data_IF_600736590088
#
_entry.id   IF_600736590088
#
_cell.length_a   1.000
_cell.length_b   1.000
_cell.length_c   1.000
_cell.angle_alpha   90.00
_cell.angle_beta   90.00
_cell.angle_gamma   90.00
#
_symmetry.space_group_name_H-M   'P 1'
#
loop_
_entity.id
_entity.type
_entity.pdbx_description
1 polymer ?
#
# COMPACT_ATOMS: atom_id res chain seq x y z
N UNK A 1 7.78 -67.73 14.77
CA UNK A 1 9.49 -68.00 13.78
C UNK A 1 10.11 -66.59 15.25
N UNK A 2 10.66 -66.66 16.16
CA UNK A 2 11.86 -65.66 16.90
C UNK A 2 13.07 -65.35 15.88
N UNK A 3 13.34 -63.92 15.58
CA UNK A 3 14.58 -63.78 14.60
C UNK A 3 15.43 -63.91 15.71
N UNK A 4 16.62 -64.62 15.59
CA UNK A 4 17.83 -64.88 16.24
C UNK A 4 18.75 -63.11 16.73
N UNK A 5 19.26 -63.05 17.81
CA UNK A 5 19.15 -61.73 18.84
C UNK A 5 20.18 -61.47 17.83
N UNK A 6 21.30 -62.04 17.36
CA UNK A 6 22.59 -61.61 15.92
C UNK A 6 21.66 -60.99 14.70
N UNK A 7 20.91 -61.24 14.39
CA UNK A 7 20.45 -60.63 13.22
C UNK A 7 19.18 -59.61 13.57
N UNK A 8 18.66 -59.63 14.63
CA UNK A 8 17.65 -58.42 14.75
C UNK A 8 18.91 -57.20 15.07
N UNK A 9 20.34 -57.62 15.81
CA UNK A 9 21.43 -56.05 16.19
C UNK A 9 21.80 -55.61 14.67
N UNK A 10 22.47 -56.62 13.46
CA UNK A 10 22.61 -56.61 12.33
C UNK A 10 21.26 -55.54 11.54
N UNK A 11 20.22 -55.76 11.56
CA UNK A 11 19.20 -55.17 10.80
C UNK A 11 18.75 -53.85 11.78
N UNK A 12 18.90 -53.42 13.52
CA UNK A 12 19.03 -52.47 13.44
C UNK A 12 19.97 -51.34 13.04
N UNK A 13 21.19 -51.96 12.60
CA UNK A 13 22.31 -51.19 12.26
C UNK A 13 22.13 -50.62 11.01
N UNK A 14 21.66 -51.60 9.84
CA UNK A 14 21.41 -51.39 8.83
C UNK A 14 20.18 -50.42 8.57
N UNK A 15 18.84 -50.79 9.60
CA UNK A 15 18.04 -49.40 9.97
C UNK A 15 18.42 -48.09 9.90
N UNK A 16 19.30 -48.10 11.14
CA UNK A 16 20.04 -46.51 11.36
C UNK A 16 21.10 -46.12 10.11
N UNK A 17 21.72 -46.95 9.52
CA UNK A 17 22.36 -46.51 7.96
C UNK A 17 21.48 -46.08 6.69
N UNK A 18 20.85 -46.93 6.96
CA UNK A 18 19.38 -46.40 5.90
C UNK A 18 19.01 -45.09 5.85
N UNK A 19 18.48 -45.15 7.35
CA UNK A 19 17.89 -43.39 7.93
C UNK A 19 18.76 -42.69 7.96
N UNK A 20 20.70 -42.85 7.91
CA UNK A 20 21.23 -41.60 7.87
C UNK A 20 21.66 -41.63 6.54
N UNK A 21 21.41 -42.20 5.31
CA UNK A 21 21.60 -41.83 4.14
C UNK A 21 20.22 -41.24 3.18
N UNK A 22 18.88 -41.65 4.02
CA UNK A 22 18.01 -40.65 3.89
C UNK A 22 18.30 -39.60 3.63
N UNK A 23 18.39 -39.23 5.33
CA UNK A 23 18.56 -37.55 5.32
C UNK A 23 19.64 -37.18 5.02
N UNK A 24 20.55 -37.94 4.39
CA UNK A 24 21.75 -37.33 3.62
C UNK A 24 21.26 -36.75 2.33
N UNK A 25 20.75 -37.65 1.83
CA UNK A 25 19.68 -37.60 0.62
C UNK A 25 18.72 -36.43 0.53
N UNK A 26 17.99 -36.04 1.37
CA UNK A 26 17.00 -34.80 1.76
C UNK A 26 17.69 -33.99 1.99
N UNK A 27 18.71 -33.71 2.59
CA UNK A 27 19.98 -32.64 3.04
C UNK A 27 20.26 -31.79 1.55
N UNK A 28 20.90 -33.32 0.78
CA UNK A 28 21.39 -32.81 0.11
C UNK A 28 20.45 -32.30 -1.50
N UNK A 29 19.43 -32.96 -1.46
CA UNK A 29 17.88 -32.31 -2.18
C UNK A 29 17.95 -30.41 -1.91
N UNK A 30 17.48 -30.72 -0.36
CA UNK A 30 17.45 -29.30 -0.05
C UNK A 30 18.55 -28.30 -0.16
N UNK A 31 19.15 -28.13 -0.54
CA UNK A 31 21.14 -28.03 -1.00
C UNK A 31 20.80 -27.73 -2.28
N UNK A 32 20.20 -28.75 -2.80
CA UNK A 32 20.24 -28.45 -4.57
C UNK A 32 19.17 -27.56 -4.92
N UNK A 33 18.17 -27.50 -4.24
CA UNK A 33 17.07 -26.78 -4.34
C UNK A 33 16.89 -25.35 -3.82
N UNK A 34 17.62 -25.03 -3.27
CA UNK A 34 18.07 -23.46 -2.85
C UNK A 34 19.39 -22.97 -3.56
N UNK A 35 20.11 -23.84 -4.10
CA UNK A 35 21.18 -23.36 -4.83
C UNK A 35 20.58 -23.34 -6.62
N UNK A 36 19.48 -24.08 -6.72
CA UNK A 36 18.90 -23.86 -8.13
C UNK A 36 17.74 -22.68 -8.38
N UNK A 37 17.61 -22.12 -7.07
CA UNK A 37 16.81 -20.56 -6.86
C UNK A 37 17.75 -19.49 -7.12
N UNK A 38 18.93 -19.47 -7.17
CA UNK A 38 20.20 -19.08 -7.81
C UNK A 38 19.97 -17.80 -9.21
N UNK A 39 19.22 -19.52 -9.98
CA UNK A 39 19.29 -19.57 -11.25
C UNK A 39 18.04 -19.20 -11.57
N UNK A 40 16.95 -19.30 -11.13
CA UNK A 40 15.54 -19.23 -11.55
C UNK A 40 15.04 -17.30 -12.10
N UNK A 41 15.10 -17.03 -13.21
CA UNK A 41 15.10 -15.81 -13.74
C UNK A 41 13.03 -15.71 -14.16
N UNK A 42 12.30 -14.75 -13.51
CA UNK A 42 11.53 -14.42 -13.76
C UNK A 42 10.77 -13.71 -14.54
N UNK A 43 10.07 -14.06 -15.64
CA UNK A 43 9.68 -13.42 -16.46
C UNK A 43 8.78 -12.98 -17.25
N UNK A 44 7.95 -11.84 -18.08
CA UNK A 44 6.42 -11.35 -18.27
C UNK A 44 5.90 -12.84 -18.27
N UNK A 45 6.50 -14.27 -19.38
CA UNK A 45 6.10 -15.52 -19.87
C UNK A 45 6.32 -16.43 -18.50
N UNK A 46 6.74 -16.53 -17.70
CA UNK A 46 6.81 -16.82 -16.52
C UNK A 46 8.93 -17.05 -15.89
N UNK A 47 8.45 -17.98 -15.34
CA UNK A 47 9.71 -18.40 -14.78
C UNK A 47 11.03 -19.50 -15.49
N UNK A 48 12.31 -19.02 -16.55
CA UNK A 48 12.93 -19.83 -16.24
C UNK A 48 14.12 -19.86 -16.16
N UNK A 49 15.05 -20.94 -16.31
CA UNK A 49 16.43 -21.26 -15.33
C UNK A 49 17.68 -20.74 -15.85
N UNK A 50 18.15 -19.68 -16.29
CA UNK A 50 19.42 -19.00 -16.77
C UNK A 50 20.79 -19.33 -15.94
N UNK A 51 21.97 -20.50 -16.52
CA UNK A 51 22.76 -20.64 -15.59
C UNK A 51 24.03 -20.31 -16.31
N UNK A 52 23.98 -19.15 -17.14
CA UNK A 52 25.22 -18.22 -17.35
C UNK A 52 25.06 -17.19 -16.66
N UNK A 53 23.97 -16.74 -16.20
CA UNK A 53 23.91 -15.30 -15.07
C UNK A 53 23.63 -16.18 -13.48
N UNK A 54 24.45 -15.83 -12.08
CA UNK A 54 23.88 -15.97 -11.16
C UNK A 54 22.90 -14.50 -10.83
N UNK A 55 21.83 -14.97 -9.80
CA UNK A 55 21.36 -13.86 -9.49
C UNK A 55 22.46 -12.89 -8.66
N UNK A 56 23.61 -12.96 -8.02
CA UNK A 56 24.57 -12.59 -7.49
C UNK A 56 25.14 -11.86 -8.58
N UNK A 57 25.35 -12.04 -9.67
CA UNK A 57 25.67 -11.54 -10.81
C UNK A 57 25.24 -10.43 -11.35
N UNK A 58 23.58 -10.30 -11.21
CA UNK A 58 22.68 -9.41 -11.82
C UNK A 58 22.83 -8.44 -10.39
N UNK A 59 23.08 -8.94 -9.22
CA UNK A 59 23.17 -7.53 -8.17
C UNK A 59 24.31 -6.40 -8.54
N UNK A 60 25.65 -7.12 -9.27
CA UNK A 60 26.74 -6.11 -9.81
C UNK A 60 26.05 -4.92 -10.83
N UNK A 61 25.32 -5.07 -11.64
CA UNK A 61 24.62 -4.37 -12.30
C UNK A 61 23.00 -4.30 -12.39
N UNK A 62 22.90 -3.96 -11.66
CA UNK A 62 21.09 -3.82 -11.55
C UNK A 62 21.18 -2.33 -12.04
N UNK A 63 21.05 -2.23 -13.96
CA UNK A 63 20.06 -1.51 -14.14
C UNK A 63 18.72 -2.05 -13.54
N UNK A 64 19.01 -0.40 -12.66
CA UNK A 64 17.56 0.07 -11.99
C UNK A 64 16.71 0.15 -13.38
N UNK A 65 15.90 -0.95 -13.51
CA UNK A 65 14.48 -1.00 -14.02
C UNK A 65 14.15 0.38 -13.65
N UNK A 66 13.70 1.28 -14.90
CA UNK A 66 13.80 3.04 -15.23
C UNK A 66 12.69 3.32 -14.10
N UNK A 67 13.29 3.43 -12.90
CA UNK A 67 12.11 3.79 -12.01
C UNK A 67 11.14 4.31 -13.09
N UNK A 68 10.04 3.60 -13.40
CA UNK A 68 9.08 4.02 -14.31
C UNK A 68 8.43 5.06 -13.78
N UNK A 69 8.90 6.43 -14.04
CA UNK A 69 8.44 7.13 -12.94
C UNK A 69 7.08 7.22 -13.08
N UNK A 70 6.45 6.75 -12.42
CA UNK A 70 4.91 6.96 -11.99
C UNK A 70 4.42 8.01 -11.85
N UNK A 71 4.33 8.28 -12.85
CA UNK A 71 3.69 9.97 -13.17
C UNK A 71 2.47 9.96 -12.73
N UNK A 72 2.53 10.34 -11.68
CA UNK A 72 1.03 10.65 -10.86
C UNK A 72 0.40 11.95 -11.39
N UNK A 73 -0.84 11.04 -11.91
CA UNK A 73 -1.59 12.17 -12.53
C UNK A 73 -2.62 12.69 -11.57
N UNK A 74 -2.37 13.63 -11.15
CA UNK A 74 -3.47 14.32 -9.90
C UNK A 74 -4.73 15.58 -10.94
N UNK A 75 -5.74 15.14 -10.88
CA UNK A 75 -6.59 16.30 -11.22
C UNK A 75 -7.30 17.09 -10.04
N UNK A 76 -7.35 18.20 -10.10
CA UNK A 76 -7.61 19.08 -8.86
C UNK A 76 -9.42 19.25 -8.77
N UNK A 77 -9.66 19.02 -7.95
CA UNK A 77 -11.02 20.24 -7.57
C UNK A 77 -10.70 20.94 -5.91
N UNK A 78 -10.25 22.29 -6.81
CA UNK A 78 -10.30 23.46 -5.65
C UNK A 78 -12.26 23.72 -5.29
N UNK A 79 -12.17 23.86 -4.37
CA UNK A 79 -13.90 24.22 -4.03
C UNK A 79 -14.01 25.37 -4.43
N UNK A 80 -15.25 25.97 -4.57
CA UNK A 80 -15.97 27.04 -5.34
C UNK A 80 -15.03 28.33 -5.42
N UNK A 81 -13.98 28.75 -4.55
CA UNK A 81 -13.38 29.90 -4.82
C UNK A 81 -12.03 29.06 -6.12
N UNK A 82 -11.95 28.46 -6.29
CA UNK A 82 -10.92 27.64 -7.37
C UNK A 82 -10.86 29.08 -8.62
N UNK A 83 -9.38 28.99 -8.72
CA UNK A 83 -9.06 30.01 -9.62
C UNK A 83 -10.02 29.32 -11.07
N UNK A 84 -10.44 30.22 -11.82
CA UNK A 84 -10.94 29.77 -13.07
C UNK A 84 -9.90 29.18 -14.08
N UNK A 85 -9.06 27.83 -13.77
CA UNK A 85 -7.92 27.55 -14.66
C UNK A 85 -8.96 26.84 -15.90
N UNK A 86 -10.00 27.56 -16.30
CA UNK A 86 -10.65 27.24 -17.68
C UNK A 86 -10.40 25.79 -18.14
N UNK A 87 -10.94 25.14 -17.46
CA UNK A 87 -10.96 23.79 -18.17
C UNK A 87 -10.07 22.20 -18.32
N UNK A 88 -8.96 23.03 -17.97
CA UNK A 88 -7.55 22.32 -18.20
C UNK A 88 -7.46 21.57 -16.73
N UNK A 89 -7.16 19.71 -17.17
CA UNK A 89 -7.19 19.22 -15.95
C UNK A 89 -5.53 19.34 -15.59
N UNK A 90 -5.27 19.88 -14.14
CA UNK A 90 -4.07 19.70 -14.16
C UNK A 90 -3.46 18.52 -13.64
N UNK A 91 -2.41 17.89 -14.28
CA UNK A 91 -1.88 16.91 -14.20
C UNK A 91 -0.69 17.24 -13.26
N UNK A 92 -0.45 16.60 -12.32
CA UNK A 92 0.77 16.49 -11.39
C UNK A 92 1.55 15.39 -11.51
N UNK A 93 2.88 15.48 -12.23
CA UNK A 93 4.18 14.85 -12.20
C UNK A 93 4.66 14.98 -10.54
N UNK A 94 4.72 13.28 -9.88
CA UNK A 94 5.25 13.54 -8.69
C UNK A 94 6.45 12.52 -8.65
N UNK A 95 6.92 12.80 -7.84
CA UNK A 95 7.74 11.38 -6.90
C UNK A 95 6.85 10.76 -5.76
N UNK A 96 7.16 8.85 -6.22
CA UNK A 96 6.44 8.13 -4.76
C UNK A 96 7.76 7.46 -4.32
N UNK A 97 7.50 7.28 -2.85
CA UNK A 97 8.40 6.82 -2.08
C UNK A 97 7.71 5.30 -1.91
N UNK A 98 7.67 4.41 -2.22
CA UNK A 98 7.40 3.30 -1.54
C UNK A 98 7.52 2.59 -0.09
N UNK A 99 6.95 2.32 0.75
CA UNK A 99 7.23 1.45 1.36
C UNK A 99 8.50 0.43 1.35
N UNK A 100 8.56 -0.29 0.83
CA UNK A 100 9.87 -0.91 0.08
C UNK A 100 11.14 0.19 0.10
N UNK A 101 10.87 1.15 -0.69
CA UNK A 101 11.97 2.07 -0.40
C UNK A 101 12.31 2.81 0.82
N UNK A 102 11.15 2.65 1.71
CA UNK A 102 11.66 3.23 3.23
C UNK A 102 12.26 1.79 3.84
N UNK A 103 12.02 1.17 3.56
CA UNK A 103 12.61 -0.18 4.26
C UNK A 103 14.13 -0.53 3.77
N UNK A 104 14.28 -0.46 2.77
CA UNK A 104 15.64 -1.11 1.72
C UNK A 104 16.41 -0.03 1.22
N UNK A 105 16.11 1.30 1.18
CA UNK A 105 16.64 2.17 0.53
C UNK A 105 16.68 3.72 0.73
N UNK A 106 16.31 4.01 1.59
CA UNK A 106 16.08 5.13 2.19
C UNK A 106 17.77 6.30 1.70
N UNK A 107 18.84 5.84 1.69
CA UNK A 107 19.89 6.74 0.77
C UNK A 107 19.41 6.81 -0.56
N UNK A 108 19.37 6.05 -1.38
CA UNK A 108 18.96 5.99 -2.52
C UNK A 108 17.95 7.29 -2.93
N UNK A 109 16.49 7.18 -2.10
CA UNK A 109 15.48 8.10 -1.85
C UNK A 109 16.03 9.41 -2.09
N UNK A 110 17.04 9.59 -0.63
CA UNK A 110 17.82 11.00 -0.34
C UNK A 110 18.33 11.20 -1.18
N UNK A 111 19.37 10.67 -1.73
CA UNK A 111 19.89 10.97 -3.04
C UNK A 111 19.50 11.24 -4.43
N UNK A 112 18.05 10.37 -4.50
CA UNK A 112 17.02 11.39 -5.79
C UNK A 112 16.61 12.57 -5.50
N UNK A 113 16.00 12.95 -4.03
CA UNK A 113 15.50 13.99 -3.79
C UNK A 113 16.55 15.58 -3.71
N UNK A 114 17.49 15.27 -3.79
CA UNK A 114 18.34 16.52 -3.43
C UNK A 114 18.57 17.17 -5.69
N UNK A 115 18.29 15.84 -6.48
CA UNK A 115 18.27 16.72 -7.64
C UNK A 115 16.74 16.86 -8.72
N UNK A 116 15.43 16.84 -7.67
CA UNK A 116 14.41 17.63 -7.69
C UNK A 116 14.31 18.51 -7.47
N UNK A 117 13.54 19.52 -8.34
CA UNK A 117 13.10 20.93 -8.02
C UNK A 117 12.44 21.02 -7.20
N UNK A 118 12.57 22.17 -6.18
CA UNK A 118 11.54 22.65 -5.33
C UNK A 118 10.23 22.26 -5.60
N UNK A 119 9.22 22.50 -4.72
CA UNK A 119 7.90 21.93 -5.59
C UNK A 119 7.39 21.08 -5.91
N UNK A 120 8.46 20.21 -6.09
CA UNK A 120 7.40 18.74 -6.71
C UNK A 120 7.09 18.07 -5.66
N UNK A 121 5.94 17.55 -6.40
CA UNK A 121 5.14 16.51 -5.67
C UNK A 121 5.28 15.45 -4.83
N UNK A 122 5.63 14.66 -3.84
CA UNK A 122 6.16 13.75 -3.52
C UNK A 122 5.66 12.88 -2.51
N UNK A 123 5.05 11.90 -2.90
CA UNK A 123 3.93 11.07 -1.75
C UNK A 123 4.79 10.01 -1.25
N UNK A 124 4.92 10.07 -0.12
CA UNK A 124 5.33 8.78 0.88
C UNK A 124 4.82 8.00 1.32
N UNK A 125 4.78 6.76 1.30
CA UNK A 125 3.96 5.81 2.77
C UNK A 125 4.10 5.97 3.57
N UNK A 126 3.17 6.02 4.47
CA UNK A 126 3.14 6.52 5.87
C UNK A 126 2.42 5.50 6.74
N UNK A 127 1.59 4.60 6.55
CA UNK A 127 0.86 3.60 7.24
C UNK A 127 0.94 2.50 5.94
N UNK A 128 0.87 1.61 6.45
CA UNK A 128 0.92 0.18 5.39
C UNK A 128 -0.65 -0.70 5.96
N UNK A 129 -1.09 -1.81 4.40
CA UNK A 129 -2.57 -2.16 5.02
C UNK A 129 -2.32 -3.18 6.30
N UNK A 130 -0.88 -3.64 6.98
CA UNK A 130 -1.06 -4.01 8.12
C UNK A 130 -1.38 -3.31 9.10
N UNK A 131 -1.62 -2.31 9.03
CA UNK A 131 -1.57 -0.88 9.96
C UNK A 131 -0.78 -0.63 11.02
N UNK A 132 0.71 -0.97 10.32
CA UNK A 132 2.04 -0.66 10.51
C UNK A 132 1.99 0.67 10.27
N UNK A 133 3.00 1.74 10.76
CA UNK A 133 2.90 2.73 10.54
C UNK A 133 4.82 2.63 10.19
N UNK A 134 4.97 3.46 9.46
CA UNK A 134 6.38 3.38 8.78
C UNK A 134 7.26 5.50 9.61
N UNK A 135 6.36 5.54 10.48
CA UNK A 135 6.80 7.12 11.20
C UNK A 135 6.39 7.09 12.69
N UNK A 136 7.39 7.08 13.26
CA UNK A 136 7.12 7.35 15.04
C UNK A 136 5.85 8.38 15.42
N UNK A 137 4.60 7.40 15.00
CA UNK A 137 3.72 7.71 15.09
C UNK A 137 3.15 7.92 17.00
N UNK A 138 2.40 9.01 17.84
CA UNK A 138 2.07 8.64 18.90
C UNK A 138 0.69 8.41 19.44
N UNK A 139 0.12 8.50 18.21
CA UNK A 139 -1.02 8.00 18.39
C UNK A 139 -1.24 6.50 19.34
N UNK A 140 -2.34 6.90 20.48
CA UNK A 140 -2.36 5.45 21.34
C UNK A 140 -2.56 4.03 20.17
N UNK A 141 -2.42 2.90 20.46
CA UNK A 141 -2.61 1.39 19.82
C UNK A 141 -1.62 1.63 18.64
N UNK A 142 -0.79 2.78 17.86
CA UNK A 142 -0.21 2.60 16.80
C UNK A 142 1.11 1.45 17.02
N UNK A 143 0.84 0.95 15.93
CA UNK A 143 1.97 -0.53 15.92
C UNK A 143 2.84 0.32 14.80
N UNK A 144 4.37 0.31 15.16
CA UNK A 144 5.72 0.83 14.49
C UNK A 144 6.15 -0.73 13.41
N UNK A 145 6.49 -0.40 12.27
CA UNK A 145 6.64 -1.14 11.36
C UNK A 145 7.88 -2.14 11.61
N UNK A 146 8.21 -3.15 12.55
CA UNK A 146 9.31 -3.64 12.59
C UNK A 146 10.63 -3.90 11.38
N UNK A 147 10.41 -3.72 10.43
CA UNK A 147 11.32 -3.92 9.46
C UNK A 147 11.57 -2.42 8.46
N UNK A 148 11.13 -1.08 9.14
CA UNK A 148 11.43 0.09 8.82
C UNK A 148 12.15 0.91 9.85
N UNK A 149 12.91 1.29 10.01
CA UNK A 149 14.06 2.46 10.51
C UNK A 149 12.60 3.51 10.58
N UNK A 150 11.74 3.87 11.55
CA UNK A 150 10.94 4.80 11.74
C UNK A 150 11.78 6.32 11.84
N UNK A 151 12.96 6.45 13.07
CA UNK A 151 13.55 8.00 13.01
C UNK A 151 14.27 8.07 11.65
N UNK A 152 14.48 7.19 10.91
CA UNK A 152 15.56 7.73 9.38
C UNK A 152 14.04 8.47 8.68
N UNK A 153 12.88 7.58 8.79
CA UNK A 153 11.80 8.23 7.97
C UNK A 153 11.48 9.52 8.66
N UNK A 154 11.19 9.93 9.89
CA UNK A 154 11.40 11.11 10.01
C UNK A 154 12.12 12.68 9.87
N UNK A 155 13.48 11.71 9.55
CA UNK A 155 14.47 12.80 9.33
C UNK A 155 14.31 12.57 7.88
N UNK A 156 13.83 11.73 6.96
CA UNK A 156 13.51 12.06 5.56
C UNK A 156 12.25 13.46 5.68
N UNK A 157 11.28 13.05 6.17
CA UNK A 157 9.84 14.29 6.38
C UNK A 157 10.47 14.93 6.34
N UNK A 158 11.42 15.49 7.53
CA UNK A 158 12.00 16.42 7.81
C UNK A 158 12.82 17.08 6.62
N UNK A 159 13.20 16.20 6.13
CA UNK A 159 13.90 16.70 4.52
C UNK A 159 13.40 17.47 3.74
N UNK A 160 12.01 16.21 3.55
CA UNK A 160 11.01 17.01 2.52
C UNK A 160 10.27 18.38 2.69
N UNK A 161 10.13 18.55 3.84
CA UNK A 161 9.67 20.08 4.48
C UNK A 161 10.39 20.82 4.00
N UNK A 162 11.71 20.90 4.54
CA UNK A 162 12.82 21.87 4.59
C UNK A 162 12.76 22.00 3.07
N UNK A 163 12.84 21.22 2.18
CA UNK A 163 12.95 21.28 0.59
C UNK A 163 12.12 21.75 0.26
N UNK A 164 11.30 22.34 0.76
CA UNK A 164 9.85 22.72 0.22
C UNK A 164 8.94 22.11 -0.91
N UNK A 165 8.64 20.72 -0.78
CA UNK A 165 8.45 19.85 -1.87
C UNK A 165 6.66 19.86 -1.50
N UNK A 166 6.37 19.43 -2.47
CA UNK A 166 4.07 19.20 -2.01
C UNK A 166 4.29 18.12 -1.20
N UNK A 167 4.23 17.75 0.00
CA UNK A 167 4.23 16.61 0.32
C UNK A 167 3.01 15.66 0.46
N UNK A 168 2.73 14.61 0.16
CA UNK A 168 1.98 14.16 0.39
C UNK A 168 2.04 12.52 1.04
N UNK A 169 1.08 12.60 2.13
CA UNK A 169 1.24 11.54 2.82
C UNK A 169 0.41 10.27 2.62
N UNK A 170 0.31 9.03 2.05
CA UNK A 170 0.00 8.15 1.77
C UNK A 170 -0.16 7.13 2.87
N UNK A 171 -1.97 6.68 3.28
CA UNK A 171 -2.38 5.76 4.53
C UNK A 171 -3.43 4.50 3.61
N UNK A 172 -2.83 3.53 4.34
CA UNK A 172 -3.87 2.79 3.85
C UNK A 172 -5.33 2.99 5.12
N UNK A 173 -6.19 3.11 4.60
CA UNK A 173 -7.27 3.88 5.24
C UNK A 173 -8.36 2.40 5.88
N UNK A 174 -9.31 1.61 5.36
CA UNK A 174 -10.13 0.92 5.35
C UNK A 174 -9.87 -0.42 5.53
N UNK A 175 -8.08 -0.54 4.84
CA UNK A 175 -7.60 -1.99 4.89
C UNK A 175 -6.44 -1.79 6.22
N UNK A 176 -6.65 -2.86 7.31
CA UNK A 176 -6.00 -2.51 8.66
C UNK A 176 -5.52 -4.12 9.28
N UNK A 177 -4.97 -4.71 9.54
CA UNK A 177 -4.52 -6.17 10.37
C UNK A 177 -4.80 -5.41 11.65
N UNK A 178 -4.05 -4.56 11.86
CA UNK A 178 -3.49 -4.30 13.59
C UNK A 178 -4.91 -3.49 14.01
N UNK A 179 -5.30 -2.43 13.57
CA UNK A 179 -6.62 -1.92 14.41
C UNK A 179 -7.77 -3.19 14.41
N UNK A 180 -8.41 -3.81 13.16
CA UNK A 180 -9.12 -4.74 12.95
C UNK A 180 -9.01 -6.20 13.56
N UNK A 181 -7.62 -6.37 14.27
CA UNK A 181 -7.88 -7.25 15.15
C UNK A 181 -7.65 -6.94 16.58
N UNK A 182 -7.47 -5.53 16.87
CA UNK A 182 -7.86 -5.59 18.20
C UNK A 182 -9.33 -4.99 18.38
N UNK A 183 -9.43 -4.16 17.64
CA UNK A 183 -11.23 -3.56 17.48
C UNK A 183 -11.81 -4.23 17.00
N UNK A 184 -12.53 -5.72 17.04
CA UNK A 184 -12.86 -6.64 15.98
C UNK A 184 -14.85 -6.41 15.46
N UNK A 185 -15.01 -5.16 16.19
CA UNK A 185 -16.33 -4.60 15.72
C UNK A 185 -16.44 -3.67 14.68
N UNK A 186 -15.23 -3.08 14.45
CA UNK A 186 -15.04 -2.28 13.62
C UNK A 186 -14.79 -2.65 12.04
N UNK A 187 -14.44 -3.87 11.94
CA UNK A 187 -13.98 -4.73 10.97
C UNK A 187 -15.37 -5.52 10.09
N UNK A 188 -15.23 -5.61 8.89
CA UNK A 188 -16.50 -6.60 7.99
C UNK A 188 -16.28 -8.22 8.49
N UNK A 189 -17.44 -8.59 8.54
CA UNK A 189 -17.62 -9.92 9.28
C UNK A 189 -17.23 -10.84 8.02
N UNK A 190 -17.41 -11.72 7.93
CA UNK A 190 -17.31 -13.26 7.14
C UNK A 190 -18.88 -13.76 7.20
N UNK A 191 -19.14 -14.19 5.82
CA UNK A 191 -20.56 -14.46 5.83
C UNK A 191 -21.00 -15.20 7.28
N UNK A 192 -20.10 -16.39 7.33
CA UNK A 192 -20.42 -17.16 8.53
C UNK A 192 -20.52 -16.32 10.50
N UNK A 193 -20.31 -15.23 10.59
CA UNK A 193 -20.38 -14.44 11.06
C UNK A 193 -19.48 -14.37 12.47
N UNK A 194 -18.60 -15.92 12.21
CA UNK A 194 -18.06 -16.73 13.12
C UNK A 194 -16.87 -15.47 13.36
N UNK A 195 -16.09 -14.37 12.56
CA UNK A 195 -15.14 -13.84 12.97
C UNK A 195 -14.90 -12.39 11.38
N UNK A 196 -13.90 -11.46 12.15
CA UNK A 196 -13.76 -10.48 10.74
C UNK A 196 -13.12 -11.47 9.71
N UNK A 197 -13.81 -11.05 8.34
CA UNK A 197 -13.58 -11.49 7.32
C UNK A 197 -11.92 -11.18 6.42
N UNK A 198 -11.35 -12.29 6.30
CA UNK A 198 -9.82 -12.28 5.86
C UNK A 198 -9.22 -12.34 4.49
N UNK A 199 -8.67 -11.28 3.87
CA UNK A 199 -8.36 -11.03 2.61
C UNK A 199 -7.35 -10.80 2.53
N UNK A 200 -6.41 -11.93 1.71
CA UNK A 200 -5.20 -11.90 1.68
C UNK A 200 -4.10 -11.55 2.85
N UNK A 201 -4.72 -11.83 4.00
CA UNK A 201 -3.52 -11.43 5.11
C UNK A 201 -4.42 -10.04 6.17
N UNK A 202 -4.88 -9.42 5.80
CA UNK A 202 -5.75 -8.23 6.30
C UNK A 202 -7.09 -8.33 6.37
N UNK A 203 -7.35 -7.37 7.27
CA UNK A 203 -8.99 -7.03 7.68
C UNK A 203 -9.24 -5.45 7.04
N UNK A 204 -10.54 -5.46 6.34
CA UNK A 204 -11.37 -5.23 6.07
C UNK A 204 -11.76 -3.84 6.86
N UNK A 205 -12.27 -2.77 7.27
CA UNK A 205 -12.63 -1.84 8.62
C UNK A 205 -13.87 -1.63 8.00
N UNK A 206 -15.11 -1.25 8.87
CA UNK A 206 -16.42 -0.79 8.29
C UNK A 206 -16.43 0.73 7.99
N UNK A 207 -16.64 1.92 6.86
CA UNK A 207 -16.64 2.97 6.95
C UNK A 207 -17.68 3.59 7.85
N UNK A 208 -18.95 2.34 7.90
CA UNK A 208 -19.90 3.12 8.88
C UNK A 208 -19.69 3.36 10.09
N UNK A 209 -18.48 2.41 10.80
CA UNK A 209 -18.06 2.35 12.26
C UNK A 209 -17.66 4.16 12.74
N UNK A 210 -18.16 4.28 14.13
CA UNK A 210 -17.67 5.72 14.51
C UNK A 210 -16.24 5.55 15.10
N UNK A 211 -16.18 4.15 15.61
CA UNK A 211 -14.24 4.11 16.15
C UNK A 211 -13.15 3.57 15.04
N UNK A 212 -13.62 2.81 13.77
CA UNK A 212 -13.11 3.43 12.48
C UNK A 212 -12.82 4.79 11.95
N UNK A 213 -13.94 5.58 11.59
CA UNK A 213 -13.74 7.07 11.72
C UNK A 213 -12.77 7.78 11.86
N UNK A 214 -12.94 7.69 14.04
CA UNK A 214 -11.96 8.19 15.06
C UNK A 214 -10.85 7.66 14.51
N UNK A 215 -10.92 6.38 14.19
CA UNK A 215 -9.13 6.27 14.25
C UNK A 215 -8.55 7.12 12.87
N UNK A 216 -8.90 6.81 11.72
CA UNK A 216 -8.94 7.14 10.30
C UNK A 216 -8.44 8.98 10.69
N UNK A 217 -9.77 9.66 11.44
CA UNK A 217 -9.56 11.00 11.92
C UNK A 217 -8.10 11.21 12.56
N UNK A 218 -7.97 10.75 13.47
CA UNK A 218 -6.35 10.58 14.48
C UNK A 218 -4.93 10.69 13.62
N UNK A 219 -4.94 9.35 12.63
CA UNK A 219 -3.97 9.35 11.86
C UNK A 219 -3.84 10.76 10.67
N UNK A 220 -4.90 10.78 10.31
CA UNK A 220 -4.80 12.39 8.95
C UNK A 220 -4.74 13.66 9.70
N UNK A 221 -5.10 13.79 11.34
CA UNK A 221 -4.56 15.06 12.07
C UNK A 221 -3.36 15.03 12.32
N UNK A 222 -2.47 13.22 12.78
CA UNK A 222 -1.65 13.59 13.19
C UNK A 222 -0.26 14.24 11.95
N UNK A 223 -0.85 13.89 10.76
CA UNK A 223 0.32 13.83 9.72
C UNK A 223 -0.14 15.10 9.02
N UNK A 224 -1.17 15.92 9.38
CA UNK A 224 -1.64 17.08 9.42
C UNK A 224 -0.57 18.51 10.14
N UNK A 225 -0.88 18.08 11.28
CA UNK A 225 0.03 18.33 12.71
C UNK A 225 1.98 18.16 12.17
N UNK A 226 1.72 17.42 11.60
CA UNK A 226 3.60 17.08 11.06
C UNK A 226 3.62 18.20 10.03
N UNK A 227 2.57 18.28 9.48
CA UNK A 227 2.98 19.75 8.66
C UNK A 227 3.00 19.11 6.55
N UNK A 228 2.12 18.13 6.13
CA UNK A 228 2.03 17.47 4.81
C UNK A 228 0.70 18.69 4.57
N UNK A 229 1.20 18.59 3.25
CA UNK A 229 0.08 19.99 2.30
C UNK A 229 -1.26 18.63 2.14
N UNK A 230 -0.85 17.10 2.03
CA UNK A 230 -1.72 16.33 1.49
C UNK A 230 -2.06 15.06 2.51
N UNK A 231 -3.10 14.38 3.00
CA UNK A 231 -3.27 13.17 2.78
C UNK A 231 -4.20 12.43 1.91
N UNK A 232 -3.37 11.23 1.66
CA UNK A 232 -4.23 10.43 0.99
C UNK A 232 -4.82 8.98 1.11
N UNK A 233 -6.00 8.80 1.62
CA UNK A 233 -6.64 7.32 2.35
C UNK A 233 -6.60 6.74 1.08
N UNK A 234 -5.61 5.83 0.97
CA UNK A 234 -5.67 4.72 0.18
C UNK A 234 -6.77 3.60 0.41
N UNK A 235 -7.00 2.51 -0.06
CA UNK A 235 -7.81 1.36 0.22
C UNK A 235 -9.34 2.26 0.82
N UNK A 236 -9.31 3.41 -0.01
CA UNK A 236 -10.73 3.73 0.76
C UNK A 236 -11.64 3.57 -0.19
N UNK A 237 -12.47 2.33 -0.20
CA UNK A 237 -13.23 1.68 -0.76
C UNK A 237 -13.11 0.07 -0.03
N UNK A 238 -14.74 -0.48 -0.80
CA UNK A 238 -14.81 -2.16 -0.22
C UNK A 238 -14.13 -2.51 -0.95
N UNK A 239 -14.02 -3.98 -0.54
CA UNK A 239 -13.08 -5.40 -1.30
C UNK A 239 -13.87 -5.39 -2.30
N UNK A 240 -13.01 -6.24 -3.02
CA UNK A 240 -14.26 -6.78 -4.52
C UNK A 240 -14.34 -8.15 -3.91
N UNK A 241 -15.13 -8.54 -3.39
CA UNK A 241 -15.33 -9.50 -2.63
C UNK A 241 -17.19 -9.94 -2.13
N UNK A 242 -17.63 -11.15 -2.71
CA UNK A 242 -19.11 -11.42 -1.88
C UNK A 242 -19.16 -12.35 -0.27
N UNK A 243 -17.77 -12.64 -0.21
CA UNK A 243 -17.22 -13.12 1.43
C UNK A 243 -17.38 -12.91 2.80
N UNK A 244 -17.82 -11.44 2.64
CA UNK A 244 -18.00 -10.64 3.89
C UNK A 244 -19.58 -9.96 3.54
N UNK A 245 -20.01 -9.97 5.05
CA UNK A 245 -21.60 -8.99 5.00
C UNK A 245 -21.05 -7.74 5.28
N UNK A 246 -22.19 -7.13 4.52
CA UNK A 246 -22.32 -5.38 4.82
C UNK A 246 -23.78 -5.46 4.38
N UNK A 247 -24.27 -4.64 4.90
CA UNK A 247 -26.19 -4.95 4.93
C UNK A 247 -26.65 -2.77 4.94
N UNK A 248 -26.32 -2.98 3.46
CA UNK A 248 -26.29 -1.33 3.34
C UNK A 248 -25.55 -0.78 1.60
N UNK A 249 -25.87 -0.06 1.36
CA UNK A 249 -25.25 0.65 0.10
C UNK A 249 -23.86 1.08 0.20
N UNK A 250 -23.29 0.39 -0.62
CA UNK A 250 -21.69 0.78 0.07
C UNK A 250 -20.93 1.93 -0.58
N UNK A 251 -21.70 2.46 -1.89
CA UNK A 251 -21.15 3.98 -2.42
C UNK A 251 -22.05 4.71 -1.49
N UNK A 252 -22.97 4.50 -0.63
CA UNK A 252 -23.66 5.24 -0.08
C UNK A 252 -22.59 6.23 1.18
N UNK A 253 -22.49 4.65 2.11
CA UNK A 253 -21.77 4.45 3.37
C UNK A 253 -20.07 4.78 2.99
N UNK A 254 -19.69 5.22 1.75
CA UNK A 254 -18.34 5.67 1.26
C UNK A 254 -18.35 6.95 1.03
N UNK A 255 -19.07 7.95 0.73
CA UNK A 255 -19.40 9.08 0.70
C UNK A 255 -19.84 10.09 2.03
N UNK A 256 -20.60 9.32 3.13
CA UNK A 256 -21.30 9.59 4.01
C UNK A 256 -19.63 9.38 4.71
N UNK A 257 -18.67 8.54 4.94
CA UNK A 257 -17.68 8.54 5.31
C UNK A 257 -16.75 9.14 4.99
N UNK A 258 -16.37 9.91 3.58
CA UNK A 258 -15.86 11.27 2.80
C UNK A 258 -15.96 12.00 3.09
N UNK A 259 -17.46 12.38 3.61
CA UNK A 259 -18.05 13.69 4.13
C UNK A 259 -17.86 13.64 4.95
N UNK A 260 -17.98 12.87 6.37
CA UNK A 260 -17.82 12.95 8.02
C UNK A 260 -16.04 13.21 7.90
N UNK A 261 -14.58 12.84 7.12
CA UNK A 261 -14.06 12.90 7.35
C UNK A 261 -13.19 13.95 7.35
N UNK A 262 -13.40 15.00 5.93
CA UNK A 262 -13.88 16.07 5.28
C UNK A 262 -13.79 16.94 6.46
N UNK A 263 -14.95 16.90 6.54
CA UNK A 263 -16.11 17.77 7.89
C UNK A 263 -14.98 18.13 9.13
N UNK A 264 -14.46 17.13 9.32
CA UNK A 264 -13.10 16.83 10.58
C UNK A 264 -11.75 17.36 10.20
N UNK A 265 -11.27 16.72 9.34
CA UNK A 265 -10.09 16.76 8.55
C UNK A 265 -9.49 17.83 7.92
N UNK A 266 -10.74 18.55 7.02
CA UNK A 266 -10.32 19.42 6.12
C UNK A 266 -10.17 20.61 6.43
N UNK A 267 -9.55 21.34 5.75
CA UNK A 267 -9.42 22.92 6.06
C UNK A 267 -8.72 23.37 4.57
N UNK A 268 -8.62 25.03 4.63
CA UNK A 268 -8.00 25.97 3.25
C UNK A 268 -6.68 25.26 3.10
N UNK A 269 -6.00 25.10 3.80
CA UNK A 269 -4.57 24.89 3.60
C UNK A 269 -4.02 23.40 3.27
N UNK A 270 -4.94 22.31 3.25
CA UNK A 270 -4.92 20.94 4.04
C UNK A 270 -5.86 20.26 2.66
N UNK A 271 -5.38 19.80 2.48
CA UNK A 271 -6.04 18.51 0.69
C UNK A 271 -5.88 17.22 1.31
N UNK A 272 -7.42 16.79 1.79
CA UNK A 272 -7.91 14.77 2.12
C UNK A 272 -8.16 14.59 0.90
N UNK A 273 -7.46 13.61 0.38
CA UNK A 273 -7.76 12.59 -0.91
C UNK A 273 -7.86 11.51 -0.64
N UNK A 274 -8.56 10.50 -1.51
CA UNK A 274 -9.45 9.54 -1.94
C UNK A 274 -8.94 8.83 -2.62
N UNK A 275 -8.37 7.69 -2.56
CA UNK A 275 -7.79 6.52 -3.29
C UNK A 275 -8.94 5.49 -3.25
N UNK A 276 -10.00 5.66 -4.42
CA UNK A 276 -10.74 4.62 -4.83
C UNK A 276 -10.49 3.29 -6.26
N UNK A 277 -11.37 2.44 -5.93
CA UNK A 277 -11.21 1.89 -7.46
C UNK A 277 -12.35 2.37 -8.55
N UNK A 278 -13.55 2.81 -8.33
CA UNK A 278 -14.97 3.40 -8.86
C UNK A 278 -14.09 5.11 -9.56
N UNK A 279 -13.79 5.40 -10.58
CA UNK A 279 -13.81 6.80 -11.07
C UNK A 279 -14.95 7.70 -10.92
N UNK A 280 -15.85 7.04 -10.63
CA UNK A 280 -17.34 7.55 -10.64
C UNK A 280 -18.06 7.95 -9.14
N UNK A 281 -16.99 7.53 -8.19
CA UNK A 281 -17.23 8.05 -6.80
C UNK A 281 -17.58 9.63 -6.96
N UNK A 282 -18.19 10.28 -6.14
CA UNK A 282 -18.07 11.18 -6.02
C UNK A 282 -17.60 12.23 -4.73
N UNK A 283 -16.31 12.89 -5.26
CA UNK A 283 -15.96 14.05 -4.07
C UNK A 283 -16.61 14.30 -3.56
N UNK A 284 -16.54 14.80 -1.84
CA UNK A 284 -17.13 15.69 -1.06
C UNK A 284 -16.94 16.74 -1.19
N UNK A 285 -17.98 17.99 -0.25
CA UNK A 285 -17.01 19.60 -0.81
C UNK A 285 -16.36 19.78 0.11
N UNK A 286 -15.41 20.65 -0.77
CA UNK A 286 -14.08 21.15 0.12
C UNK A 286 -13.07 20.66 -0.78
N UNK A 287 -11.42 20.85 -0.01
CA UNK A 287 -10.12 20.38 -0.53
C UNK A 287 -10.05 19.12 -0.82
N UNK A 288 -10.32 18.13 -1.87
CA UNK A 288 -9.94 17.07 -2.06
C UNK A 288 -9.88 16.31 -3.16
N UNK A 289 -9.16 15.66 -3.14
CA UNK A 289 -8.48 14.57 -4.52
C UNK A 289 -9.10 13.34 -4.49
N UNK A 290 -9.38 13.07 -6.12
CA UNK A 290 -9.58 11.27 -6.27
C UNK A 290 -8.22 10.77 -7.17
N UNK A 291 -7.87 9.38 -6.10
CA UNK A 291 -6.88 9.07 -6.72
C UNK A 291 -7.41 7.55 -7.47
N UNK A 292 -6.85 7.13 -8.29
CA UNK A 292 -7.74 5.60 -8.88
C UNK A 292 -6.40 4.62 -8.41
N UNK A 293 -7.09 3.86 -7.90
CA UNK A 293 -6.15 3.04 -7.04
C UNK A 293 -6.22 1.69 -8.12
N UNK A 294 -5.13 0.28 -8.37
CA UNK A 294 -5.65 -0.83 -9.04
C UNK A 294 -6.26 -0.58 -10.74
N UNK A 295 -5.86 0.39 -10.95
CA UNK A 295 -5.58 1.08 -12.63
C UNK A 295 -4.87 0.68 -13.31
N UNK A 296 -4.69 -0.69 -14.44
CA UNK A 296 -3.13 -1.10 -15.24
C UNK A 296 -3.14 0.39 -15.72
N UNK A 297 -1.80 1.02 -15.84
CA UNK A 297 -1.08 2.37 -16.71
C UNK A 297 -1.67 1.86 -18.01
N UNK A 298 -2.01 1.08 -18.92
CA UNK A 298 -2.47 0.89 -20.39
C UNK A 298 -3.86 1.16 -20.24
N UNK A 299 -4.50 1.08 -19.17
CA UNK A 299 -5.89 1.52 -19.49
C UNK A 299 -6.42 2.89 -18.61
N UNK A 300 -5.50 3.28 -17.93
CA UNK A 300 -5.61 5.04 -17.21
C UNK A 300 -6.20 5.97 -17.68
N UNK A 301 -6.07 6.20 -19.52
CA UNK A 301 -6.89 7.03 -20.30
C UNK A 301 -8.45 6.40 -20.60
N UNK A 302 -8.48 5.57 -20.89
CA UNK A 302 -9.83 5.16 -20.91
C UNK A 302 -10.36 4.79 -19.99
N UNK A 303 -10.10 4.44 -18.22
CA UNK A 303 -10.98 5.08 -17.35
C UNK A 303 -11.37 6.25 -16.79
N UNK A 304 -10.47 7.07 -16.92
CA UNK A 304 -10.25 8.44 -16.39
C UNK A 304 -11.22 9.55 -17.83
N UNK A 305 -11.80 9.33 -18.90
CA UNK A 305 -12.51 9.20 -19.97
C UNK A 305 -13.55 9.53 -19.77
N UNK A 306 -13.99 8.66 -18.87
CA UNK A 306 -15.66 9.03 -19.18
C UNK A 306 -15.96 9.76 -17.86
N UNK A 307 -15.08 9.84 -17.06
CA UNK A 307 -15.40 10.99 -15.67
C UNK A 307 -14.96 12.63 -15.90
N UNK A 308 -14.36 12.60 -17.24
CA UNK A 308 -14.19 14.02 -17.91
C UNK A 308 -15.22 14.17 -18.67
N UNK A 309 -16.50 13.71 -18.80
CA UNK A 309 -17.66 14.05 -20.06
C UNK A 309 -18.84 14.02 -19.26
N UNK A 310 -19.08 12.79 -18.18
CA UNK A 310 -20.44 12.81 -17.65
C UNK A 310 -20.57 13.73 -16.37
N UNK A 311 -21.18 15.17 -16.42
CA UNK A 311 -22.06 15.84 -15.85
C UNK A 311 -21.49 15.89 -14.66
N UNK A 312 -20.56 16.93 -14.78
CA UNK A 312 -20.19 17.58 -13.23
C UNK A 312 -20.71 19.28 -13.66
N UNK A 313 -21.48 19.66 -12.43
CA UNK A 313 -21.83 21.26 -12.69
C UNK A 313 -20.39 21.90 -12.55
N UNK A 314 -20.08 23.08 -13.71
CA UNK A 314 -19.09 23.64 -13.89
C UNK A 314 -17.50 23.99 -12.63
N UNK A 315 -18.21 23.40 -11.64
CA UNK A 315 -16.83 23.44 -10.58
C UNK A 315 -16.67 21.98 -9.96
N UNK A 316 -16.91 21.11 -10.63
CA UNK A 316 -16.56 19.61 -10.07
C UNK A 316 -15.46 18.92 -11.41
N UNK A 317 -14.48 19.00 -10.98
CA UNK A 317 -13.33 18.29 -12.14
C UNK A 317 -12.23 17.83 -10.86
N UNK A 318 -12.41 16.27 -10.99
CA UNK A 318 -11.38 15.98 -11.67
C UNK A 318 -10.89 14.51 -10.97
N UNK A 319 -10.73 13.35 -11.54
CA UNK A 319 -10.16 12.22 -11.31
C UNK A 319 -8.46 12.40 -11.05
N UNK A 320 -7.66 11.55 -9.96
CA UNK A 320 -6.55 11.49 -10.08
C UNK A 320 -6.15 9.67 -9.89
N UNK A 321 -5.00 9.37 -11.25
CA UNK A 321 -4.69 8.57 -11.80
C UNK A 321 -3.01 8.13 -10.66
N UNK A 322 -3.03 6.83 -9.57
CA UNK A 322 -1.87 6.83 -9.67
C UNK A 322 -1.80 4.79 -9.63
N UNK A 323 -0.39 4.74 -10.06
CA UNK A 323 -0.66 3.15 -10.42
C UNK A 323 0.39 2.86 -9.45
#
# INVERSE_FOLDING_TARGET
>A
MSIPYRTRRVLNRLGIVLMIFLLVGVIAWLCWVVWLERYVVYTADGASLDFEHSAQDIIGEVATPPVAQQNISIYYNEGSDALDTGNELTQINGYFISSNMLQNDINGVLGKLERLPAGTPVMIDMKGPYGSFFYPSHLDGAVHSASTDVDAVAALVDTLMNKKFYTIARVCSLRDWNFGNEHVTCGLYMLSRAGLWLDQGYFWLDPTNATTLTWITSVVLELKEMGFNEVMLADFRFPNSDQYIFDGDKDAALQDAASKLMGTCGGDNFTLSFGVADPAFKLPEGRCRLYLEDVDAANVEAKATPVSYTHLPAHETAANLVC
#
